data_IF_111148975057
#
_entry.id   IF_111148975057
#
_cell.length_a   1.000
_cell.length_b   1.000
_cell.length_c   1.000
_cell.angle_alpha   90.00
_cell.angle_beta   90.00
_cell.angle_gamma   90.00
#
_symmetry.space_group_name_H-M   'P 1'
#
loop_
_entity.id
_entity.type
_entity.pdbx_description
1 polymer ?
#
# COMPACT_ATOMS: atom_id res chain seq x y z
N UNK A 1 -14.06 16.36 -0.76
CA UNK A 1 -15.18 15.27 -0.67
C UNK A 1 -15.56 15.26 -1.87
N UNK A 2 -15.98 13.76 -2.59
CA UNK A 2 -16.20 13.69 -3.93
C UNK A 2 -17.67 13.49 -3.97
N UNK A 3 -18.37 13.72 -5.42
CA UNK A 3 -19.74 13.79 -6.15
C UNK A 3 -20.95 13.07 -5.52
N UNK A 4 -20.05 11.41 -5.19
CA UNK A 4 -20.77 10.53 -4.79
C UNK A 4 -21.82 10.75 -3.27
N UNK A 5 -20.80 11.68 -2.66
CA UNK A 5 -21.72 12.12 -1.27
C UNK A 5 -23.04 12.67 -1.46
N UNK A 6 -23.04 13.72 -2.37
CA UNK A 6 -24.73 14.08 -2.76
C UNK A 6 -25.20 13.57 -3.57
N UNK A 7 -25.16 12.47 -3.86
CA UNK A 7 -26.09 11.46 -4.56
C UNK A 7 -26.88 10.90 -3.59
N UNK A 8 -25.82 10.22 -2.67
CA UNK A 8 -26.60 9.21 -1.53
C UNK A 8 -28.01 10.06 -0.39
N UNK A 9 -27.29 11.46 -0.53
CA UNK A 9 -28.50 12.52 0.30
C UNK A 9 -29.15 12.71 -0.06
N UNK A 10 -29.18 13.09 -1.62
CA UNK A 10 -30.54 13.16 -2.28
C UNK A 10 -31.34 12.56 -2.80
N UNK A 11 -30.81 11.01 -2.37
CA UNK A 11 -31.60 9.51 -2.37
C UNK A 11 -32.52 9.60 -0.83
N UNK A 12 -31.97 9.90 -0.18
CA UNK A 12 -32.42 9.12 1.02
C UNK A 12 -33.12 10.70 1.50
N UNK A 13 -33.46 11.92 1.24
CA UNK A 13 -34.27 12.45 1.28
C UNK A 13 -35.51 12.46 0.56
N UNK A 14 -35.19 12.34 -0.92
CA UNK A 14 -36.58 11.68 -1.39
C UNK A 14 -37.08 10.50 -0.90
N UNK A 15 -36.40 9.90 -0.44
CA UNK A 15 -37.27 8.39 0.17
C UNK A 15 -37.88 8.80 1.30
N UNK A 16 -37.53 9.77 2.33
CA UNK A 16 -38.28 10.52 3.37
C UNK A 16 -39.47 11.44 3.14
N UNK A 17 -39.27 12.34 2.36
CA UNK A 17 -40.30 12.72 1.96
C UNK A 17 -41.50 11.91 1.06
N UNK A 18 -41.26 10.54 0.43
CA UNK A 18 -42.21 9.55 -0.26
C UNK A 18 -42.70 8.80 1.09
N UNK A 19 -41.82 8.72 2.08
CA UNK A 19 -42.30 7.98 3.56
C UNK A 19 -43.50 8.89 3.54
N UNK A 20 -43.37 10.16 4.18
CA UNK A 20 -44.11 11.17 4.31
C UNK A 20 -45.64 11.15 3.74
N UNK A 21 -45.22 11.08 2.75
CA UNK A 21 -46.59 11.34 1.46
C UNK A 21 -47.50 10.15 1.75
N UNK A 22 -46.87 9.04 1.68
CA UNK A 22 -47.45 7.78 1.98
C UNK A 22 -48.27 7.73 3.03
N UNK A 23 -47.86 8.07 4.20
CA UNK A 23 -48.52 8.09 5.54
C UNK A 23 -49.54 9.05 5.35
N UNK A 24 -49.54 10.51 4.90
CA UNK A 24 -50.62 11.38 5.13
C UNK A 24 -51.74 10.39 3.81
N UNK A 25 -51.14 9.75 3.04
CA UNK A 25 -52.53 8.97 2.19
C UNK A 25 -53.19 7.84 3.13
N UNK A 26 -52.60 7.11 4.03
CA UNK A 26 -53.07 5.61 4.98
C UNK A 26 -53.98 7.17 5.87
N UNK A 27 -53.75 8.33 6.48
CA UNK A 27 -54.51 9.09 7.10
C UNK A 27 -55.76 9.46 6.50
N UNK A 28 -55.46 9.59 5.36
CA UNK A 28 -56.89 10.33 4.43
C UNK A 28 -57.71 9.27 3.98
N UNK A 29 -57.42 7.97 3.92
CA UNK A 29 -58.30 6.67 3.42
C UNK A 29 -59.31 6.41 4.52
N UNK A 30 -58.31 6.01 6.09
CA UNK A 30 -59.24 6.02 7.48
C UNK A 30 -60.20 6.80 7.73
N UNK A 31 -60.15 8.63 7.46
CA UNK A 31 -61.20 8.86 8.02
C UNK A 31 -62.37 8.92 6.75
N UNK A 32 -62.37 8.67 5.55
CA UNK A 32 -63.33 8.66 4.73
C UNK A 32 -64.31 7.32 5.14
N UNK A 33 -63.67 6.21 6.02
CA UNK A 33 -64.37 4.70 5.98
C UNK A 33 -65.34 5.32 7.10
N UNK A 34 -64.82 6.14 8.48
CA UNK A 34 -65.51 6.75 9.55
C UNK A 34 -66.71 7.36 9.39
N UNK A 35 -66.76 8.29 7.79
CA UNK A 35 -67.88 9.08 7.33
C UNK A 35 -69.19 8.17 7.09
N UNK A 36 -69.15 7.08 6.55
CA UNK A 36 -69.53 6.51 5.82
C UNK A 36 -70.54 5.46 6.74
N UNK A 37 -69.95 5.10 8.10
CA UNK A 37 -71.05 4.13 9.06
C UNK A 37 -71.95 5.11 9.85
N UNK A 38 -71.89 6.35 9.59
CA UNK A 38 -72.87 7.08 10.01
C UNK A 38 -74.22 7.36 9.43
N UNK A 39 -74.21 6.48 8.48
CA UNK A 39 -75.46 6.70 7.05
C UNK A 39 -76.76 5.91 7.46
N UNK A 40 -76.73 4.76 8.88
CA UNK A 40 -77.83 4.13 8.51
C UNK A 40 -77.83 4.12 10.07
N UNK A 41 -79.05 4.83 10.88
CA UNK A 41 -80.04 5.17 11.86
C UNK A 41 -81.02 6.56 11.57
N UNK A 42 -81.95 5.67 11.06
CA UNK A 42 -82.96 6.25 10.79
C UNK A 42 -83.96 6.30 12.03
N UNK A 43 -84.51 7.91 12.73
CA UNK A 43 -86.03 7.84 13.15
C UNK A 43 -85.99 9.12 13.11
N UNK A 44 -87.13 10.02 12.33
CA UNK A 44 -86.99 11.29 12.95
C UNK A 44 -88.76 11.50 13.44
N UNK A 45 -89.33 12.45 14.33
CA UNK A 45 -90.54 13.46 14.51
C UNK A 45 -90.91 14.21 14.09
N UNK A 46 -91.41 14.73 13.16
CA UNK A 46 -92.08 16.19 13.71
C UNK A 46 -91.75 17.44 14.13
N UNK A 47 -91.57 18.33 13.30
CA UNK A 47 -91.74 19.76 13.51
C UNK A 47 -93.05 20.05 14.31
N UNK A 48 -93.31 20.89 15.63
CA UNK A 48 -94.22 21.93 15.92
C UNK A 48 -93.22 23.13 16.17
N UNK A 49 -93.67 24.23 15.30
CA UNK A 49 -93.74 25.33 15.48
C UNK A 49 -94.57 26.04 16.65
N UNK A 50 -93.81 26.50 17.20
CA UNK A 50 -93.76 27.62 17.92
C UNK A 50 -92.82 28.57 18.88
N UNK A 51 -92.26 29.30 18.55
CA UNK A 51 -90.37 29.59 19.43
C UNK A 51 -91.41 30.26 20.69
N UNK A 52 -90.33 30.26 21.69
CA UNK A 52 -90.55 30.96 22.74
C UNK A 52 -88.95 31.88 22.88
N UNK A 53 -88.89 32.92 23.51
CA UNK A 53 -87.96 33.72 23.53
C UNK A 53 -86.83 33.37 24.88
N UNK A 54 -84.91 33.50 25.02
CA UNK A 54 -84.44 32.91 25.57
C UNK A 54 -85.06 32.87 27.14
N UNK A 55 -84.85 31.14 27.49
CA UNK A 55 -84.79 31.20 28.92
C UNK A 55 -83.72 31.05 29.69
N UNK A 56 -83.15 31.69 30.93
CA UNK A 56 -82.39 31.94 31.53
C UNK A 56 -82.30 31.02 32.45
N UNK A 57 -81.75 29.84 33.21
CA UNK A 57 -81.67 29.53 34.19
C UNK A 57 -79.98 28.42 34.31
N UNK A 58 -79.62 29.19 35.03
CA UNK A 58 -79.21 28.60 36.84
C UNK A 58 -79.51 27.59 37.53
N UNK A 59 -78.47 26.41 37.83
CA UNK A 59 -78.07 25.89 39.08
C UNK A 59 -77.19 25.11 38.84
N UNK A 60 -75.99 25.52 39.56
CA UNK A 60 -74.89 25.24 39.91
C UNK A 60 -75.03 24.35 41.03
N UNK A 61 -74.21 22.63 40.68
CA UNK A 61 -73.86 21.76 41.82
C UNK A 61 -74.84 20.72 42.22
N UNK A 62 -74.96 19.86 41.88
CA UNK A 62 -75.92 18.63 42.48
C UNK A 62 -75.23 17.11 41.94
N UNK A 63 -73.92 16.48 41.79
CA UNK A 63 -73.43 15.23 41.40
C UNK A 63 -72.71 14.76 42.09
N UNK A 64 -71.79 15.04 43.22
CA UNK A 64 -70.66 14.37 43.35
C UNK A 64 -70.93 13.90 44.83
N UNK A 65 -71.17 12.84 44.87
CA UNK A 65 -70.84 11.96 45.89
C UNK A 65 -70.77 10.18 45.59
N UNK A 66 -69.55 9.59 45.57
CA UNK A 66 -69.64 8.22 45.20
C UNK A 66 -67.61 7.83 45.38
N UNK A 67 -67.26 6.74 45.96
CA UNK A 67 -65.80 6.19 46.72
C UNK A 67 -65.87 5.25 45.70
N UNK A 68 -64.24 5.46 45.07
CA UNK A 68 -63.63 4.69 44.61
C UNK A 68 -62.36 3.36 45.36
N UNK A 69 -62.49 2.19 45.24
CA UNK A 69 -61.56 0.95 46.05
C UNK A 69 -60.59 0.42 44.32
N UNK A 70 -59.74 1.13 44.06
CA UNK A 70 -58.84 0.66 43.16
C UNK A 70 -57.93 0.77 43.79
N UNK A 71 -57.10 -0.29 43.29
CA UNK A 71 -55.38 -0.56 43.41
C UNK A 71 -54.62 0.19 42.21
N UNK A 72 -55.42 0.73 41.50
CA UNK A 72 -54.71 1.78 40.08
C UNK A 72 -55.49 3.06 40.90
N UNK A 73 -55.27 3.24 41.92
CA UNK A 73 -55.43 5.00 42.48
C UNK A 73 -54.65 5.83 41.44
N UNK A 74 -55.05 7.12 41.34
CA UNK A 74 -54.39 7.95 41.06
C UNK A 74 -53.20 8.15 40.88
N UNK A 75 -52.66 8.21 42.19
CA UNK A 75 -51.13 8.08 41.99
C UNK A 75 -50.47 7.01 41.73
N UNK A 76 -50.90 5.87 41.77
CA UNK A 76 -49.89 4.74 41.68
C UNK A 76 -50.04 4.45 40.22
N UNK A 77 -50.71 5.42 38.83
CA UNK A 77 -50.52 5.26 37.77
C UNK A 77 -50.01 6.18 37.55
N UNK A 78 -49.53 7.13 37.75
CA UNK A 78 -48.59 8.39 37.86
C UNK A 78 -47.56 7.74 38.11
N UNK A 79 -46.85 6.63 39.19
CA UNK A 79 -45.87 6.69 39.55
C UNK A 79 -45.39 5.29 38.82
N UNK A 80 -46.13 4.59 38.01
CA UNK A 80 -45.41 3.63 37.15
C UNK A 80 -45.31 4.44 36.07
N UNK A 81 -45.73 4.89 35.38
CA UNK A 81 -45.58 5.78 34.42
C UNK A 81 -44.80 6.60 34.69
N UNK A 82 -45.02 7.47 35.25
CA UNK A 82 -43.08 8.26 35.19
C UNK A 82 -41.90 7.30 35.37
N UNK A 83 -42.06 6.32 36.70
CA UNK A 83 -40.79 5.24 36.11
C UNK A 83 -40.26 4.78 35.06
N UNK A 84 -41.44 4.45 34.23
CA UNK A 84 -41.12 3.86 33.22
C UNK A 84 -40.62 4.69 32.26
N UNK A 85 -41.60 6.06 32.45
CA UNK A 85 -40.89 7.12 31.30
C UNK A 85 -39.54 7.65 31.54
N UNK A 86 -38.83 7.77 32.83
CA UNK A 86 -37.59 7.82 33.38
C UNK A 86 -36.53 6.86 32.70
N UNK A 87 -36.93 5.13 32.63
CA UNK A 87 -35.91 4.62 32.06
C UNK A 87 -35.81 4.28 30.47
N UNK A 88 -37.18 5.41 30.17
CA UNK A 88 -37.53 5.24 28.38
C UNK A 88 -36.32 6.03 28.02
N UNK A 89 -36.31 7.58 28.70
CA UNK A 89 -35.45 8.49 28.52
C UNK A 89 -34.52 8.23 28.54
N UNK A 90 -33.75 7.33 29.91
CA UNK A 90 -32.30 6.87 30.06
C UNK A 90 -31.82 6.25 28.89
N UNK A 91 -32.95 5.21 28.15
CA UNK A 91 -32.16 4.51 27.26
C UNK A 91 -32.25 5.20 26.22
N UNK A 92 -33.07 6.17 25.58
CA UNK A 92 -33.06 7.05 24.85
C UNK A 92 -31.99 8.00 24.51
N UNK A 93 -31.41 8.87 25.76
CA UNK A 93 -30.24 9.41 26.02
C UNK A 93 -28.86 8.33 26.04
N UNK A 94 -29.05 7.07 26.63
CA UNK A 94 -27.60 6.63 26.08
C UNK A 94 -27.49 5.83 24.86
N UNK A 95 -28.69 5.70 23.66
CA UNK A 95 -28.39 5.66 22.48
C UNK A 95 -28.43 6.35 21.79
N UNK A 96 -28.82 7.31 22.40
CA UNK A 96 -28.40 8.69 21.26
C UNK A 96 -26.75 9.18 21.60
N UNK A 97 -26.57 8.99 22.85
CA UNK A 97 -25.08 9.28 23.25
C UNK A 97 -23.92 8.09 22.30
N UNK A 98 -24.22 6.50 22.54
CA UNK A 98 -23.62 6.07 21.57
C UNK A 98 -23.74 6.01 19.53
N UNK A 99 -24.55 7.19 19.54
CA UNK A 99 -24.54 6.99 18.32
C UNK A 99 -24.00 8.60 18.08
N UNK A 100 -23.52 9.58 18.63
CA UNK A 100 -22.95 10.42 18.97
C UNK A 100 -21.36 10.64 19.18
N UNK A 101 -21.52 9.89 19.75
CA UNK A 101 -19.54 9.10 19.97
C UNK A 101 -18.91 8.15 19.35
N UNK A 102 -19.92 7.65 17.87
CA UNK A 102 -19.45 6.59 17.04
C UNK A 102 -18.68 7.14 16.32
N UNK A 103 -16.90 6.91 16.47
CA UNK A 103 -15.98 7.32 15.90
C UNK A 103 -16.30 6.32 14.58
N UNK A 104 -15.86 7.46 13.37
CA UNK A 104 -15.85 6.67 12.11
C UNK A 104 -15.69 5.54 12.03
N UNK A 105 -15.49 4.34 11.39
CA UNK A 105 -15.31 2.76 11.21
C UNK A 105 -14.06 3.15 10.13
N UNK A 106 -12.75 3.52 10.54
CA UNK A 106 -11.82 3.05 9.64
C UNK A 106 -11.45 1.55 9.20
N UNK A 107 -11.13 1.53 8.16
CA UNK A 107 -10.68 0.30 7.52
C UNK A 107 -9.42 -0.64 8.35
N UNK A 108 -9.18 -1.86 8.57
CA UNK A 108 -8.04 -2.06 9.15
C UNK A 108 -7.02 -1.67 8.68
N UNK A 109 -6.72 -1.50 7.44
CA UNK A 109 -5.09 -1.32 6.79
C UNK A 109 -4.90 0.25 7.27
N UNK A 110 -5.94 1.37 7.35
CA UNK A 110 -5.79 2.32 8.57
C UNK A 110 -5.16 2.48 9.23
N UNK A 111 -5.96 1.76 10.06
CA UNK A 111 -5.72 1.53 11.79
C UNK A 111 -4.49 1.04 11.50
N UNK A 112 -4.15 -0.08 11.15
CA UNK A 112 -2.80 -0.15 11.03
C UNK A 112 -1.56 0.58 10.96
N UNK A 113 -1.86 1.41 9.42
CA UNK A 113 -1.32 2.72 9.00
C UNK A 113 -0.88 3.64 10.40
N UNK A 114 -2.21 4.32 10.74
CA UNK A 114 -2.16 5.22 11.72
C UNK A 114 -0.98 4.71 13.37
N UNK A 115 -1.28 3.35 13.34
CA UNK A 115 -0.51 2.85 15.07
C UNK A 115 0.57 2.58 14.72
N UNK A 116 1.13 2.43 13.59
CA UNK A 116 2.47 2.32 13.09
C UNK A 116 3.31 3.88 13.37
N UNK A 117 2.17 4.45 12.37
CA UNK A 117 2.99 6.31 11.70
C UNK A 117 2.83 6.74 13.51
N UNK A 118 2.07 6.49 14.44
CA UNK A 118 2.04 7.14 15.79
C UNK A 118 3.17 6.33 16.41
N UNK A 119 3.44 5.21 16.01
CA UNK A 119 4.85 4.68 17.19
C UNK A 119 6.49 4.94 15.98
N UNK A 120 6.08 5.24 15.04
CA UNK A 120 7.54 4.88 14.29
C UNK A 120 7.75 6.20 13.54
N UNK A 121 6.43 7.26 13.35
CA UNK A 121 6.36 8.64 12.10
C UNK A 121 7.11 7.83 10.94
N UNK A 122 6.63 7.52 10.44
CA UNK A 122 7.40 6.75 9.23
C UNK A 122 6.84 7.66 8.12
N UNK A 123 5.79 8.26 7.74
CA UNK A 123 4.88 9.23 7.27
C UNK A 123 6.00 10.34 7.30
N UNK A 124 6.21 10.85 7.85
CA UNK A 124 7.30 11.87 8.54
C UNK A 124 8.42 12.09 7.47
N UNK A 125 9.25 10.97 7.19
CA UNK A 125 9.96 10.24 6.61
C UNK A 125 9.69 9.94 5.06
N UNK A 126 8.75 9.09 5.08
CA UNK A 126 8.64 8.78 3.58
C UNK A 126 8.02 9.90 2.72
N UNK A 127 6.75 10.83 3.08
CA UNK A 127 6.29 11.50 2.78
C UNK A 127 6.98 12.26 1.79
N UNK A 128 8.21 13.36 2.22
CA UNK A 128 8.69 13.96 1.09
C UNK A 128 9.42 13.05 0.47
N UNK A 129 10.09 11.87 0.40
CA UNK A 129 10.78 10.60 -0.26
C UNK A 129 9.65 10.42 -1.22
N UNK A 130 8.27 9.89 -1.33
CA UNK A 130 7.22 9.49 -2.25
C UNK A 130 6.30 10.94 -2.84
N UNK A 131 6.01 11.44 -2.17
CA UNK A 131 5.28 12.91 -2.79
C UNK A 131 6.15 13.76 -3.94
N UNK A 132 7.47 13.34 -4.05
CA UNK A 132 8.40 14.61 -5.44
C UNK A 132 7.51 14.22 -6.74
N UNK A 133 7.12 15.48 -7.13
CA UNK A 133 6.48 15.47 -9.02
C UNK A 133 7.25 14.63 -9.31
N UNK A 134 6.55 13.86 -10.65
CA UNK A 134 7.85 13.12 -11.33
C UNK A 134 7.36 14.35 -12.80
N UNK A 135 8.22 15.12 -13.16
CA UNK A 135 7.69 15.91 -14.74
C UNK A 135 7.73 15.63 -15.83
N UNK A 136 6.68 16.17 -16.97
CA UNK A 136 6.21 15.00 -17.79
C UNK A 136 7.00 14.32 -18.91
N UNK A 137 8.82 15.45 -18.82
CA UNK A 137 9.57 14.97 -19.75
C UNK A 137 10.54 13.72 -19.26
N UNK A 138 10.10 13.90 -18.36
CA UNK A 138 11.02 12.36 -17.43
C UNK A 138 10.30 11.50 -17.24
N UNK A 139 8.56 11.15 -17.72
CA UNK A 139 7.97 9.86 -18.01
C UNK A 139 8.52 8.99 -19.49
N UNK A 140 9.36 9.86 -20.09
CA UNK A 140 9.88 8.64 -21.20
C UNK A 140 10.35 7.51 -20.76
N UNK A 141 10.66 6.39 -21.37
CA UNK A 141 11.26 4.93 -20.96
C UNK A 141 12.61 5.12 -21.09
N UNK A 142 13.46 6.08 -21.74
CA UNK A 142 14.86 6.07 -21.87
C UNK A 142 15.46 6.67 -20.17
N UNK A 143 14.49 7.26 -19.80
CA UNK A 143 14.83 8.00 -18.30
C UNK A 143 14.49 6.47 -17.06
N UNK A 144 14.38 5.83 -17.78
CA UNK A 144 13.90 4.70 -16.56
C UNK A 144 15.61 3.63 -16.72
N UNK A 145 15.98 3.45 -17.59
CA UNK A 145 17.23 2.88 -17.92
C UNK A 145 18.32 2.31 -16.64
N UNK A 146 18.15 3.58 -16.20
CA UNK A 146 18.78 3.51 -14.21
C UNK A 146 18.27 2.69 -13.41
N UNK A 147 16.81 2.86 -13.77
CA UNK A 147 16.00 2.25 -12.50
C UNK A 147 15.73 0.82 -13.19
N UNK A 148 16.08 0.41 -14.33
CA UNK A 148 16.06 -0.92 -15.19
C UNK A 148 17.45 -1.71 -14.30
N UNK A 149 18.53 -1.25 -14.46
CA UNK A 149 19.38 -1.72 -14.32
C UNK A 149 19.66 -1.86 -12.83
N UNK A 150 19.21 -0.91 -11.72
CA UNK A 150 18.95 -1.57 -10.34
C UNK A 150 17.93 -2.64 -10.42
N UNK A 151 16.53 -2.20 -10.89
CA UNK A 151 15.63 -3.67 -11.11
C UNK A 151 16.48 -5.16 -11.24
N UNK A 152 17.18 -4.85 -12.79
CA UNK A 152 18.45 -6.18 -12.78
C UNK A 152 19.11 -6.64 -11.27
N UNK A 153 19.92 -5.61 -10.85
CA UNK A 153 21.02 -5.73 -9.68
C UNK A 153 19.84 -6.56 -8.71
N UNK A 154 18.53 -6.06 -8.56
CA UNK A 154 17.75 -6.71 -7.48
C UNK A 154 17.53 -8.53 -7.66
N UNK A 155 17.62 -8.76 -9.14
CA UNK A 155 16.66 -10.17 -9.78
C UNK A 155 18.58 -10.73 -9.29
N UNK A 156 19.09 -10.12 -9.75
CA UNK A 156 20.99 -11.00 -9.70
C UNK A 156 20.87 -10.60 -7.90
N UNK A 157 20.97 -10.30 -6.82
CA UNK A 157 20.74 -10.20 -5.39
C UNK A 157 20.30 -11.84 -5.13
N UNK A 158 18.71 -11.67 -5.66
CA UNK A 158 17.53 -12.58 -5.16
C UNK A 158 17.91 -14.12 -6.00
N UNK A 159 17.82 -13.96 -7.26
CA UNK A 159 18.68 -15.78 -7.69
C UNK A 159 20.01 -15.54 -7.52
N UNK A 160 20.95 -14.83 -7.23
CA UNK A 160 22.34 -14.98 -6.40
C UNK A 160 22.17 -16.31 -5.21
N UNK A 161 21.20 -15.37 -4.38
CA UNK A 161 20.73 -16.43 -3.18
C UNK A 161 21.15 -17.71 -3.03
N UNK A 162 19.83 -17.75 -3.93
CA UNK A 162 18.99 -18.84 -4.20
C UNK A 162 20.34 -19.93 -4.58
N UNK A 163 20.97 -19.43 -5.64
CA UNK A 163 22.09 -20.10 -6.37
C UNK A 163 23.25 -20.78 -5.59
N UNK A 164 23.59 -20.00 -4.41
CA UNK A 164 24.54 -19.60 -3.40
C UNK A 164 23.87 -21.07 -1.91
N UNK A 165 22.73 -21.90 -2.48
CA UNK A 165 22.52 -22.44 -1.10
C UNK A 165 22.44 -23.91 -2.02
N UNK A 166 23.34 -23.95 -3.03
CA UNK A 166 23.14 -25.06 -3.82
C UNK A 166 25.20 -25.49 -4.02
N UNK A 167 25.09 -24.46 -4.45
CA UNK A 167 26.79 -23.88 -5.01
C UNK A 167 27.88 -24.68 -3.96
N UNK A 168 28.73 -25.17 -4.54
CA UNK A 168 30.19 -25.75 -4.07
C UNK A 168 31.56 -25.20 -4.90
N UNK A 169 31.94 -24.12 -3.53
CA UNK A 169 33.48 -23.40 -4.31
C UNK A 169 34.51 -24.61 -4.43
N UNK A 170 34.30 -25.69 -4.54
CA UNK A 170 35.89 -26.17 -4.97
C UNK A 170 36.07 -27.01 -6.53
N UNK A 171 36.79 -26.58 -6.92
CA UNK A 171 37.24 -27.19 -8.34
C UNK A 171 36.96 -28.73 -8.35
N UNK A 172 36.56 -29.34 -7.56
CA UNK A 172 36.25 -30.88 -8.04
C UNK A 172 34.68 -31.33 -7.76
N UNK A 173 34.40 -30.14 -7.43
CA UNK A 173 32.48 -30.30 -7.08
C UNK A 173 31.82 -28.76 -7.69
N UNK A 174 32.22 -27.72 -8.00
CA UNK A 174 31.95 -27.26 -8.44
C UNK A 174 30.95 -27.05 -9.97
N UNK A 175 31.85 -27.56 -10.86
CA UNK A 175 30.76 -28.07 -12.24
C UNK A 175 29.80 -29.13 -11.88
N UNK A 176 29.99 -29.89 -10.97
CA UNK A 176 28.81 -30.75 -10.98
C UNK A 176 27.99 -30.42 -9.52
N UNK A 177 28.15 -29.37 -9.23
CA UNK A 177 26.89 -28.64 -8.22
C UNK A 177 25.90 -27.62 -9.24
N UNK A 178 26.97 -27.37 -10.33
CA UNK A 178 26.03 -26.50 -11.45
C UNK A 178 24.93 -27.61 -12.04
N UNK A 179 25.53 -28.71 -12.89
CA UNK A 179 24.60 -29.43 -12.94
C UNK A 179 23.48 -30.12 -11.95
N UNK A 180 23.72 -30.46 -10.65
CA UNK A 180 23.09 -30.65 -10.08
C UNK A 180 21.90 -29.25 -10.01
N UNK A 181 22.01 -28.18 -10.12
CA UNK A 181 21.35 -26.91 -9.80
C UNK A 181 20.07 -27.12 -11.35
N UNK A 182 20.92 -27.43 -12.29
CA UNK A 182 20.16 -27.46 -13.17
C UNK A 182 19.45 -29.08 -13.95
N UNK A 183 19.96 -29.97 -12.96
CA UNK A 183 19.02 -30.85 -13.72
C UNK A 183 18.17 -31.94 -12.42
N UNK A 184 18.21 -31.38 -11.10
CA UNK A 184 18.01 -31.98 -9.60
C UNK A 184 17.01 -31.19 -9.34
N UNK A 185 17.58 -30.19 -8.72
CA UNK A 185 16.99 -28.75 -8.01
C UNK A 185 15.76 -28.53 -8.99
N UNK A 186 14.26 -28.10 -8.46
CA UNK A 186 13.53 -27.45 -8.91
C UNK A 186 13.24 -26.42 -9.28
N UNK A 187 13.07 -25.72 -10.36
CA UNK A 187 13.06 -24.37 -11.07
C UNK A 187 14.76 -24.55 -11.16
N UNK A 188 15.52 -24.80 -11.24
CA UNK A 188 16.52 -24.42 -10.16
C UNK A 188 17.50 -23.85 -11.80
N UNK A 189 17.53 -25.32 -13.20
CA UNK A 189 17.57 -24.52 -14.41
C UNK A 189 17.20 -22.72 -14.77
N UNK A 190 16.21 -23.16 -14.48
CA UNK A 190 15.18 -21.35 -15.11
C UNK A 190 15.78 -20.03 -13.82
N UNK A 191 16.14 -20.56 -12.77
CA UNK A 191 16.84 -19.79 -11.91
C UNK A 191 18.34 -19.37 -12.16
N UNK A 192 19.24 -20.27 -12.69
CA UNK A 192 20.49 -20.41 -13.41
C UNK A 192 20.69 -19.36 -14.49
N UNK A 193 19.33 -19.81 -15.42
CA UNK A 193 19.06 -19.32 -16.86
C UNK A 193 18.70 -17.73 -16.60
N UNK A 194 17.87 -17.08 -15.58
CA UNK A 194 17.31 -15.87 -15.34
C UNK A 194 18.86 -15.35 -14.54
N UNK A 195 19.82 -15.87 -13.84
CA UNK A 195 20.70 -14.92 -12.91
C UNK A 195 21.62 -15.03 -14.84
N UNK A 196 21.80 -15.43 -15.60
CA UNK A 196 22.57 -15.68 -16.77
C UNK A 196 22.31 -14.62 -17.47
N UNK A 197 21.48 -14.43 -18.14
CA UNK A 197 20.03 -13.62 -18.54
C UNK A 197 20.18 -12.02 -18.31
N UNK A 198 19.84 -11.75 -17.01
CA UNK A 198 19.90 -10.56 -16.08
C UNK A 198 21.28 -10.04 -15.63
N UNK A 199 21.85 -10.80 -15.89
CA UNK A 199 23.72 -10.33 -15.78
C UNK A 199 23.84 -9.39 -16.95
N UNK A 200 23.90 -10.41 -17.76
CA UNK A 200 24.05 -9.22 -19.63
C UNK A 200 23.01 -8.31 -19.89
N UNK A 201 21.59 -8.35 -19.78
CA UNK A 201 20.84 -7.00 -19.51
C UNK A 201 21.13 -6.20 -18.66
N UNK A 202 21.62 -6.71 -17.71
CA UNK A 202 22.10 -5.41 -16.72
C UNK A 202 23.33 -4.67 -17.28
N UNK A 203 24.17 -5.13 -17.49
CA UNK A 203 25.48 -4.73 -18.63
C UNK A 203 25.12 -3.46 -19.42
N UNK A 204 24.35 -4.71 -20.33
CA UNK A 204 23.52 -3.21 -21.33
C UNK A 204 22.80 -2.53 -21.18
N UNK A 205 21.78 -2.23 -19.75
CA UNK A 205 21.15 -1.84 -19.60
C UNK A 205 21.79 -0.48 -19.11
N UNK A 206 23.15 -0.57 -18.37
CA UNK A 206 23.86 0.18 -17.44
C UNK A 206 24.67 0.98 -18.54
N UNK A 207 25.45 0.19 -19.40
CA UNK A 207 25.99 1.04 -20.47
C UNK A 207 24.84 1.85 -21.39
N UNK A 208 23.56 1.53 -21.70
CA UNK A 208 22.74 2.12 -21.90
C UNK A 208 22.07 3.57 -21.25
N UNK A 209 22.20 3.42 -20.30
CA UNK A 209 22.03 4.37 -19.37
C UNK A 209 23.32 5.57 -18.76
N UNK A 210 24.32 4.89 -18.83
CA UNK A 210 25.61 5.78 -19.30
C UNK A 210 25.75 6.80 -20.34
N UNK A 211 25.33 5.91 -21.87
CA UNK A 211 24.97 6.66 -22.89
C UNK A 211 24.51 7.84 -22.89
N UNK A 212 23.03 7.72 -22.61
CA UNK A 212 21.94 8.62 -22.35
C UNK A 212 22.57 9.64 -21.66
N UNK A 213 23.23 9.63 -20.09
CA UNK A 213 23.50 10.35 -19.43
C UNK A 213 24.70 11.52 -20.13
N UNK A 214 25.30 10.69 -20.89
CA UNK A 214 26.56 11.41 -21.57
C UNK A 214 26.04 12.31 -23.01
N UNK A 215 24.85 11.44 -23.63
CA UNK A 215 24.20 12.49 -24.96
C UNK A 215 23.52 13.54 -24.19
N UNK A 216 22.50 13.69 -23.07
CA UNK A 216 21.63 14.71 -22.87
C UNK A 216 22.80 15.52 -21.86
N UNK A 217 24.43 15.25 -21.66
CA UNK A 217 24.77 16.16 -21.00
C UNK A 217 24.49 15.94 -19.56
N UNK A 218 24.15 15.40 -18.88
CA UNK A 218 23.39 15.31 -17.78
C UNK A 218 24.50 15.18 -16.31
N UNK A 219 25.77 14.95 -16.97
CA UNK A 219 27.18 14.98 -15.98
C UNK A 219 27.87 16.40 -15.67
N UNK A 220 27.10 17.29 -16.18
CA UNK A 220 27.69 18.93 -16.09
C UNK A 220 27.21 19.34 -14.87
N UNK A 221 28.13 20.31 -14.77
CA UNK A 221 27.58 20.82 -13.33
C UNK A 221 26.36 21.01 -12.97
N UNK A 222 26.01 20.80 -11.44
CA UNK A 222 26.52 20.50 -10.24
C UNK A 222 26.81 18.95 -9.72
N UNK A 223 27.15 18.16 -11.05
CA UNK A 223 26.41 16.34 -11.10
C UNK A 223 27.86 15.47 -11.42
N UNK A 224 28.70 16.24 -11.42
CA UNK A 224 30.27 15.66 -11.99
C UNK A 224 30.86 14.02 -10.63
N UNK A 225 30.09 14.51 -9.28
CA UNK A 225 30.32 13.29 -8.70
C UNK A 225 29.49 12.43 -9.22
N UNK A 226 28.03 12.42 -9.20
CA UNK A 226 27.11 11.85 -9.49
C UNK A 226 27.42 10.59 -10.84
N UNK A 227 28.23 11.49 -11.98
CA UNK A 227 28.71 10.42 -12.76
C UNK A 227 29.86 9.73 -12.41
N UNK A 228 30.89 10.27 -11.55
CA UNK A 228 31.81 9.69 -11.17
C UNK A 228 31.56 8.45 -10.42
N UNK A 229 30.57 8.31 -9.64
CA UNK A 229 29.85 7.11 -8.94
C UNK A 229 29.65 6.50 -9.82
N UNK A 230 28.57 6.69 -10.76
CA UNK A 230 28.20 5.96 -11.72
C UNK A 230 29.12 5.21 -12.51
N UNK A 231 30.64 5.98 -12.97
CA UNK A 231 31.61 5.11 -13.90
C UNK A 231 31.84 4.11 -12.93
N UNK A 232 32.01 4.20 -11.89
CA UNK A 232 32.11 3.69 -10.32
C UNK A 232 31.71 1.83 -10.76
N UNK A 233 30.46 2.44 -10.57
CA UNK A 233 29.21 1.13 -10.69
C UNK A 233 29.34 0.93 -11.84
N UNK A 234 29.76 0.68 -12.83
CA UNK A 234 29.91 0.51 -14.48
C UNK A 234 31.40 -0.62 -13.86
N UNK A 235 32.25 -0.06 -13.55
CA UNK A 235 33.40 -1.04 -13.66
C UNK A 235 33.40 -1.92 -12.21
N UNK A 236 32.37 -1.79 -11.66
CA UNK A 236 31.93 -2.93 -10.24
C UNK A 236 30.61 -3.67 -10.81
N UNK A 237 30.05 -3.09 -11.96
CA UNK A 237 29.28 -4.33 -12.91
C UNK A 237 30.19 -4.85 -13.73
N UNK A 238 30.97 -4.79 -14.04
CA UNK A 238 31.98 -5.53 -14.89
C UNK A 238 32.69 -6.69 -14.04
N UNK A 239 33.19 -6.20 -13.26
CA UNK A 239 33.78 -7.07 -12.25
C UNK A 239 32.79 -8.28 -12.24
N UNK A 240 31.43 -7.78 -11.49
CA UNK A 240 30.37 -8.73 -11.28
C UNK A 240 30.44 -9.88 -12.26
N UNK A 241 30.73 -9.41 -13.46
CA UNK A 241 30.39 -10.28 -14.81
C UNK A 241 31.65 -11.12 -14.47
N UNK A 242 33.04 -10.58 -14.50
CA UNK A 242 34.32 -11.60 -14.55
C UNK A 242 34.36 -12.67 -13.76
N UNK A 243 33.54 -11.69 -11.85
CA UNK A 243 33.99 -12.72 -11.01
C UNK A 243 32.77 -13.84 -10.98
N UNK A 244 31.64 -13.72 -11.54
CA UNK A 244 30.28 -14.85 -11.48
C UNK A 244 30.65 -15.72 -12.83
N UNK A 245 31.52 -15.34 -13.69
CA UNK A 245 31.82 -16.15 -15.18
C UNK A 245 32.41 -16.88 -14.82
N UNK A 246 33.48 -17.01 -13.85
CA UNK A 246 34.73 -18.12 -13.44
C UNK A 246 33.91 -19.48 -12.75
N UNK A 247 32.62 -18.94 -11.98
CA UNK A 247 32.11 -19.89 -11.17
C UNK A 247 31.64 -21.18 -11.28
N UNK A 248 31.23 -21.42 -12.99
CA UNK A 248 31.15 -22.85 -13.38
C UNK A 248 31.73 -23.77 -13.41
N UNK A 249 33.18 -23.14 -13.39
CA UNK A 249 34.63 -24.29 -13.27
C UNK A 249 34.72 -24.83 -14.90
N UNK A 250 34.08 -24.94 -15.76
CA UNK A 250 34.51 -25.12 -16.74
C UNK A 250 35.95 -24.46 -17.62
N UNK A 251 36.03 -25.52 -18.87
CA UNK A 251 37.06 -25.41 -19.58
C UNK A 251 37.26 -23.68 -20.19
N UNK A 252 35.98 -23.25 -20.67
CA UNK A 252 35.79 -21.54 -20.97
C UNK A 252 36.28 -20.45 -19.56
N UNK A 253 36.03 -20.74 -18.36
CA UNK A 253 35.47 -20.51 -17.21
C UNK A 253 37.15 -20.27 -17.12
N UNK A 254 37.96 -21.37 -16.69
CA UNK A 254 39.14 -21.63 -16.25
C UNK A 254 40.02 -20.57 -17.33
N UNK A 255 40.61 -20.94 -18.54
CA UNK A 255 40.77 -19.92 -19.04
C UNK A 255 40.69 -18.69 -19.72
N UNK A 256 39.39 -18.34 -19.19
CA UNK A 256 39.17 -16.90 -19.07
C UNK A 256 39.72 -16.28 -17.73
N UNK A 257 39.56 -16.86 -17.11
CA UNK A 257 40.17 -16.98 -15.42
C UNK A 257 42.03 -16.54 -15.29
N UNK A 258 42.45 -17.42 -15.97
CA UNK A 258 43.81 -17.50 -16.76
C UNK A 258 44.11 -15.91 -16.95
N UNK A 259 43.36 -16.20 -18.45
CA UNK A 259 43.13 -14.89 -19.20
C UNK A 259 43.52 -13.22 -18.69
N UNK A 260 42.39 -13.26 -17.92
CA UNK A 260 41.57 -12.03 -17.49
C UNK A 260 42.76 -11.59 -16.14
N UNK A 261 43.35 -12.61 -15.37
CA UNK A 261 43.92 -12.59 -14.25
C UNK A 261 45.53 -11.99 -15.00
N UNK A 262 45.87 -12.42 -15.72
CA UNK A 262 47.44 -12.40 -16.27
C UNK A 262 47.05 -10.49 -16.96
N UNK A 263 45.94 -10.44 -16.93
CA UNK A 263 45.91 -8.60 -17.84
C UNK A 263 46.01 -7.94 -16.75
N UNK A 264 45.68 -8.48 -15.55
CA UNK A 264 45.54 -6.96 -14.41
C UNK A 264 47.36 -7.56 -13.79
N UNK A 265 47.81 -8.42 -14.10
CA UNK A 265 49.84 -8.91 -14.16
C UNK A 265 50.44 -8.31 -14.65
N UNK A 266 49.82 -7.83 -15.98
CA UNK A 266 50.48 -6.81 -16.59
C UNK A 266 50.47 -5.43 -16.11
N UNK A 267 49.79 -4.90 -15.42
CA UNK A 267 50.16 -3.61 -14.75
C UNK A 267 51.67 -3.31 -14.27
N UNK A 268 52.25 -2.37 -14.82
CA UNK A 268 53.76 -2.04 -13.96
C UNK A 268 53.40 -1.31 -12.52
N UNK A 269 54.82 -2.11 -11.84
CA UNK A 269 54.57 -1.66 -10.71
C UNK A 269 54.01 -2.83 -9.62
N UNK A 270 52.15 -2.89 -9.71
CA UNK A 270 51.63 -3.67 -8.79
C UNK A 270 51.03 -4.92 -9.44
N UNK A 271 51.44 -5.25 -10.44
CA UNK A 271 50.99 -6.34 -11.17
C UNK A 271 50.85 -7.74 -10.66
N UNK A 272 52.75 -7.81 -10.52
CA UNK A 272 52.90 -9.03 -9.27
C UNK A 272 51.72 -8.56 -7.99
N UNK A 273 51.71 -7.96 -7.43
CA UNK A 273 50.64 -8.00 -6.14
C UNK A 273 49.57 -8.33 -6.85
N UNK A 274 48.61 -7.96 -7.71
CA UNK A 274 47.80 -8.27 -8.04
C UNK A 274 47.35 -9.80 -8.47
N UNK A 275 48.23 -9.90 -9.15
CA UNK A 275 48.40 -11.82 -9.39
C UNK A 275 48.19 -12.64 -7.75
N UNK A 276 49.15 -12.40 -6.87
CA UNK A 276 49.12 -13.04 -5.63
C UNK A 276 47.68 -12.31 -5.10
N UNK A 277 47.11 -11.38 -4.90
CA UNK A 277 46.06 -11.19 -4.26
C UNK A 277 44.64 -11.74 -4.97
N UNK A 278 44.63 -11.90 -6.37
CA UNK A 278 43.48 -12.41 -7.10
C UNK A 278 43.61 -14.30 -7.15
N UNK A 279 44.79 -14.81 -7.79
CA UNK A 279 44.40 -16.05 -7.47
C UNK A 279 45.44 -16.70 -6.06
N UNK A 280 46.06 -16.23 -5.09
CA UNK A 280 46.50 -16.83 -4.30
C UNK A 280 47.88 -17.25 -4.82
N UNK A 281 48.36 -17.07 -5.83
CA UNK A 281 49.69 -17.85 -6.17
C UNK A 281 49.95 -17.34 -7.89
N UNK A 282 51.02 -18.14 -8.42
CA UNK A 282 51.30 -17.41 -9.57
C UNK A 282 49.66 -18.37 -10.73
N UNK A 283 50.04 -19.41 -10.19
CA UNK A 283 48.78 -20.39 -10.97
C UNK A 283 47.20 -20.23 -10.56
N UNK A 284 46.33 -20.41 -11.16
CA UNK A 284 44.97 -20.44 -10.92
C UNK A 284 45.14 -21.92 -10.67
N UNK A 285 44.20 -21.88 -9.21
CA UNK A 285 44.06 -23.15 -8.01
C UNK A 285 42.60 -22.88 -7.74
N UNK A 286 42.49 -24.00 -6.68
CA UNK A 286 40.86 -24.41 -6.09
C UNK A 286 41.08 -22.85 -4.81
N UNK A 287 42.16 -22.40 -4.08
CA UNK A 287 42.23 -20.95 -3.69
C UNK A 287 41.58 -20.09 -4.61
N UNK A 288 41.80 -19.97 -5.91
CA UNK A 288 41.64 -18.78 -6.48
C UNK A 288 40.34 -18.91 -7.07
N UNK A 289 39.65 -20.01 -7.15
CA UNK A 289 38.11 -20.27 -6.96
C UNK A 289 37.62 -19.70 -5.90
N UNK A 290 37.86 -20.21 -4.63
CA UNK A 290 37.90 -20.10 -3.49
C UNK A 290 37.25 -18.40 -2.98
N UNK A 291 38.21 -17.49 -3.46
CA UNK A 291 38.76 -15.96 -3.46
C UNK A 291 37.38 -15.40 -4.28
N UNK A 292 37.61 -16.08 -5.67
CA UNK A 292 36.53 -15.36 -6.26
C UNK A 292 35.08 -15.48 -5.80
N UNK A 293 34.78 -16.35 -5.47
CA UNK A 293 33.40 -16.65 -4.93
C UNK A 293 33.60 -15.77 -3.75
N UNK A 294 33.94 -15.21 -2.93
CA UNK A 294 34.08 -14.80 -1.57
C UNK A 294 33.58 -13.01 -2.20
N UNK A 295 34.67 -12.99 -3.05
CA UNK A 295 34.74 -11.73 -4.52
C UNK A 295 33.46 -11.44 -4.58
N UNK A 296 32.51 -12.26 -5.24
CA UNK A 296 31.31 -12.29 -6.13
C UNK A 296 30.18 -12.31 -5.49
N UNK A 297 29.93 -13.09 -4.18
CA UNK A 297 29.21 -12.94 -3.02
C UNK A 297 29.02 -12.17 -1.92
N UNK A 298 30.18 -11.49 -1.77
CA UNK A 298 30.54 -10.72 -0.43
C UNK A 298 30.99 -9.58 -0.88
N UNK A 299 31.56 -9.55 -1.20
CA UNK A 299 32.65 -8.04 -1.09
C UNK A 299 31.78 -7.30 -2.13
N UNK A 300 31.94 -7.50 -3.57
CA UNK A 300 31.56 -6.98 -4.54
C UNK A 300 29.96 -6.35 -4.26
N UNK A 301 29.01 -7.30 -3.88
CA UNK A 301 27.79 -6.76 -3.21
C UNK A 301 27.88 -5.21 -2.27
N UNK A 302 28.71 -5.79 -1.45
CA UNK A 302 28.72 -4.71 -0.41
C UNK A 302 29.21 -3.36 -0.91
N UNK A 303 30.06 -3.34 -1.61
CA UNK A 303 30.75 -2.06 -2.35
C UNK A 303 29.70 -1.39 -3.57
N UNK A 304 28.89 -2.65 -4.55
CA UNK A 304 27.79 -1.67 -4.61
C UNK A 304 27.20 -1.24 -4.07
N UNK A 305 26.09 -2.11 -3.31
CA UNK A 305 25.53 -1.14 -2.08
C UNK A 305 25.35 0.08 -2.01
N UNK A 306 26.77 0.08 -0.77
CA UNK A 306 27.33 1.46 -0.87
C UNK A 306 28.27 2.39 -2.16
N UNK A 307 28.04 2.10 -2.97
CA UNK A 307 28.42 3.03 -3.75
C UNK A 307 27.03 3.50 -4.62
N UNK A 308 25.77 2.64 -5.24
CA UNK A 308 24.87 2.60 -5.39
C UNK A 308 23.93 3.35 -4.33
N UNK A 309 24.14 3.67 -2.85
CA UNK A 309 22.91 4.62 -1.91
C UNK A 309 23.38 5.90 -1.91
N UNK A 310 25.29 6.27 -2.44
CA UNK A 310 26.12 7.56 -2.18
C UNK A 310 24.98 7.81 -3.89
N UNK A 311 24.99 7.17 -5.21
CA UNK A 311 24.78 7.42 -5.76
C UNK A 311 23.08 7.74 -6.59
N UNK A 312 21.98 7.11 -5.48
CA UNK A 312 20.85 7.27 -5.37
C UNK A 312 20.70 9.04 -4.19
N UNK A 313 21.31 9.10 -3.46
CA UNK A 313 21.02 10.34 -2.59
C UNK A 313 21.71 11.87 -3.51
N UNK A 314 22.59 11.48 -4.09
CA UNK A 314 22.91 13.15 -5.28
C UNK A 314 22.31 12.82 -5.91
N UNK A 315 21.73 11.99 -7.13
CA UNK A 315 20.61 12.03 -7.50
C UNK A 315 19.00 12.99 -7.16
N UNK A 316 18.78 12.03 -5.77
CA UNK A 316 17.76 12.75 -4.97
C UNK A 316 17.94 14.19 -4.74
N UNK A 317 19.28 14.47 -4.13
CA UNK A 317 19.47 15.73 -3.51
C UNK A 317 19.35 17.22 -4.84
N UNK A 318 19.95 16.68 -5.81
CA UNK A 318 20.27 17.64 -7.39
C UNK A 318 19.27 17.42 -7.99
N UNK A 319 17.99 16.26 -8.44
CA UNK A 319 16.97 16.48 -8.76
C UNK A 319 17.49 15.99 -10.19
N UNK A 320 17.11 15.71 -11.42
CA UNK A 320 17.18 15.22 -12.64
C UNK A 320 17.12 16.40 -13.93
N UNK A 321 18.42 16.09 -14.79
CA UNK A 321 18.48 17.60 -15.66
C UNK A 321 17.37 17.23 -15.99
N UNK A 322 16.74 18.47 -16.81
CA UNK A 322 16.05 19.04 -17.98
C UNK A 322 16.74 18.11 -18.78
N UNK A 323 15.81 17.97 -20.06
CA UNK A 323 16.16 17.68 -21.24
C UNK A 323 16.70 19.07 -21.97
N UNK A 324 17.65 19.03 -23.20
CA UNK A 324 18.26 20.17 -23.50
C UNK A 324 17.07 20.43 -24.58
#
# INVERSE_FOLDING_TARGET
MKPISRRIITIATLVVVFLLFSAAAVHAYTANETANDLGNTAYAPSVSRDAPEPEKDTCFQCHITGEYTNLWTATARWAVFGVAGLVFLFGVIRSVSVWRTREAWKPIPTRVMEWVDERYQLSEFLEPILSKPVPEWQRRWWYCLGGLTFFLFLVQGATGIMLAFYYKATPETAYASIQFIETEVRLGAAIRAIHHWSANGMIIMAVAHMLRVFIMGAYKKPRELNWISGAVLLIVTLAFGFTGYLLPWDQRAYWATTVGTEIAGGIPVIGNLALVLLRAGWNVTALTLSRFYALHVLIIPIITVGTMLMHFIMVRKQGVMKPL
#
